data_IF_732041263064
#
_entry.id   IF_732041263064
#
_cell.length_a   1.000
_cell.length_b   1.000
_cell.length_c   1.000
_cell.angle_alpha   90.00
_cell.angle_beta   90.00
_cell.angle_gamma   90.00
#
_symmetry.space_group_name_H-M   'P 1'
#
loop_
_entity.id
_entity.type
_entity.pdbx_description
1 polymer ?
#
# COMPACT_ATOMS: atom_id res chain seq x y z
N UNK A 1 19.30 9.23 0.01
CA UNK A 1 18.89 8.38 0.66
C UNK A 1 19.80 7.72 2.30
N UNK A 2 18.97 7.51 3.52
CA UNK A 2 19.92 7.59 4.29
C UNK A 2 19.56 5.80 4.24
N UNK A 3 20.35 5.00 4.69
CA UNK A 3 20.21 3.53 4.55
C UNK A 3 20.43 3.07 6.11
N UNK A 4 21.37 3.69 6.42
CA UNK A 4 21.52 3.27 7.87
C UNK A 4 21.89 4.27 8.97
N UNK A 5 21.87 4.45 10.40
CA UNK A 5 22.03 5.00 11.27
C UNK A 5 23.03 4.33 12.26
N UNK A 6 24.93 5.11 12.47
CA UNK A 6 25.24 4.60 13.66
C UNK A 6 24.96 5.90 14.21
N UNK A 7 24.31 5.38 15.89
CA UNK A 7 23.90 6.87 16.66
C UNK A 7 24.94 6.25 18.08
N UNK A 8 25.57 7.55 18.32
CA UNK A 8 26.05 7.29 19.78
C UNK A 8 25.17 7.57 20.99
N UNK A 9 25.38 6.98 22.24
CA UNK A 9 24.69 7.39 22.67
C UNK A 9 24.48 8.45 23.57
N UNK A 10 25.92 8.72 24.09
CA UNK A 10 26.35 10.44 24.77
C UNK A 10 27.02 11.43 23.28
N UNK A 11 25.99 12.15 23.32
CA UNK A 11 26.71 12.86 22.33
C UNK A 11 26.62 14.44 23.37
N UNK A 12 26.92 15.70 22.63
CA UNK A 12 26.42 17.15 23.19
C UNK A 12 25.29 17.37 22.95
N UNK A 13 24.94 18.24 23.74
CA UNK A 13 23.60 19.00 23.50
C UNK A 13 22.51 17.70 23.14
N UNK A 14 22.62 16.72 22.80
CA UNK A 14 21.30 15.47 22.14
C UNK A 14 21.49 14.01 23.22
N UNK A 15 20.79 13.66 23.71
CA UNK A 15 21.03 12.39 24.61
C UNK A 15 21.08 10.91 22.79
N UNK A 16 21.34 10.45 22.85
CA UNK A 16 21.24 9.35 21.72
C UNK A 16 19.80 8.48 21.54
N UNK A 17 19.31 8.19 23.18
CA UNK A 17 18.21 7.67 23.36
C UNK A 17 16.99 8.76 22.70
N UNK A 18 17.44 9.66 23.16
CA UNK A 18 16.11 11.03 22.99
C UNK A 18 15.83 10.88 21.01
N UNK A 19 17.08 10.74 20.58
CA UNK A 19 17.14 10.83 19.01
C UNK A 19 16.88 9.31 18.28
N UNK A 20 16.81 8.57 19.30
CA UNK A 20 16.22 7.20 18.96
C UNK A 20 15.16 7.45 18.73
N UNK A 21 14.40 7.63 19.83
CA UNK A 21 13.17 8.15 19.94
C UNK A 21 12.76 8.68 18.89
N UNK A 22 12.99 9.68 19.04
CA UNK A 22 12.48 11.10 17.57
C UNK A 22 12.47 10.29 16.06
N UNK A 23 13.54 9.51 16.42
CA UNK A 23 13.95 9.05 14.38
C UNK A 23 12.50 7.57 14.34
N UNK A 24 12.51 6.81 15.66
CA UNK A 24 11.54 6.19 15.30
C UNK A 24 9.75 6.42 15.35
N UNK A 25 9.43 7.63 16.49
CA UNK A 25 8.58 7.75 15.57
C UNK A 25 7.89 8.85 14.49
N UNK A 26 9.00 9.43 13.65
CA UNK A 26 8.60 9.85 12.57
C UNK A 26 8.63 8.78 11.30
N UNK A 27 7.32 8.98 10.63
CA UNK A 27 7.09 8.30 9.51
C UNK A 27 8.08 8.48 8.17
N UNK A 28 8.73 9.11 8.46
CA UNK A 28 10.13 9.47 7.67
C UNK A 28 10.87 8.92 7.14
N UNK A 29 11.53 8.62 8.74
CA UNK A 29 12.74 7.85 9.14
C UNK A 29 12.80 6.90 10.43
N UNK A 30 11.28 6.41 10.41
CA UNK A 30 11.22 5.17 11.39
C UNK A 30 12.21 3.66 10.81
N UNK A 31 12.19 3.60 9.47
CA UNK A 31 12.01 2.71 8.59
C UNK A 31 13.63 2.30 8.46
N UNK A 32 14.28 3.76 8.87
CA UNK A 32 15.58 3.86 8.49
C UNK A 32 16.27 2.51 10.05
N UNK A 33 17.45 1.72 9.96
CA UNK A 33 17.88 1.13 10.97
C UNK A 33 18.79 1.61 11.69
N UNK A 34 18.95 1.40 12.98
CA UNK A 34 19.74 2.41 13.84
C UNK A 34 20.80 1.65 15.00
N UNK A 35 21.68 1.71 14.61
CA UNK A 35 23.06 0.89 15.53
C UNK A 35 23.35 1.83 16.38
N UNK A 36 23.62 1.46 17.85
CA UNK A 36 23.94 2.54 18.87
C UNK A 36 25.02 2.13 19.07
N UNK A 37 26.12 3.58 19.21
CA UNK A 37 27.31 3.03 19.93
C UNK A 37 26.91 3.50 21.41
N UNK A 38 27.75 2.30 22.30
CA UNK A 38 27.70 3.07 23.92
C UNK A 38 29.34 2.75 24.03
N UNK A 39 29.27 3.13 25.30
CA UNK A 39 30.64 2.69 26.55
C UNK A 39 30.14 1.21 26.99
N UNK A 40 31.37 0.49 27.61
CA UNK A 40 30.60 -0.75 28.57
C UNK A 40 29.99 -1.02 29.77
N UNK A 41 30.01 0.69 30.17
CA UNK A 41 29.30 0.63 31.77
C UNK A 41 27.88 1.02 31.65
N UNK A 42 27.76 1.05 30.13
CA UNK A 42 25.90 1.61 29.72
C UNK A 42 24.99 0.53 29.48
N UNK A 43 25.30 -0.44 29.98
CA UNK A 43 25.00 -1.46 29.95
C UNK A 43 23.34 -1.49 30.05
N UNK A 44 22.48 -1.23 30.85
CA UNK A 44 21.27 -0.86 31.02
C UNK A 44 20.43 0.14 30.04
N UNK A 45 21.12 1.37 29.34
CA UNK A 45 20.81 2.28 28.24
C UNK A 45 20.69 1.19 26.82
N UNK A 46 21.07 0.43 26.47
CA UNK A 46 21.55 -0.70 25.56
C UNK A 46 19.84 -1.25 25.67
N UNK A 47 20.05 -1.78 26.58
CA UNK A 47 18.35 -2.38 26.88
C UNK A 47 17.30 -1.66 26.59
N UNK A 48 17.20 -0.71 26.95
CA UNK A 48 16.33 0.59 26.15
C UNK A 48 15.86 1.31 25.42
N UNK A 49 17.77 1.23 24.78
CA UNK A 49 17.38 1.07 23.15
C UNK A 49 16.94 0.28 22.05
N UNK A 50 16.98 -1.00 22.69
CA UNK A 50 16.48 -1.87 21.80
C UNK A 50 14.91 -1.95 22.24
N UNK A 51 14.46 -1.50 23.33
CA UNK A 51 13.02 -1.48 23.40
C UNK A 51 12.41 -0.38 22.69
N UNK A 52 13.43 0.68 22.45
CA UNK A 52 12.63 1.99 21.77
C UNK A 52 12.96 1.55 19.92
N UNK A 53 13.67 0.30 19.37
CA UNK A 53 13.58 0.57 18.01
C UNK A 53 15.05 -0.02 17.33
N UNK A 54 15.67 0.20 18.13
CA UNK A 54 17.01 0.31 17.92
C UNK A 54 17.60 -1.35 17.30
N UNK A 55 18.33 -1.29 16.04
CA UNK A 55 18.32 -2.61 15.11
C UNK A 55 19.37 -3.22 16.18
N UNK A 56 20.50 -2.79 16.66
CA UNK A 56 21.62 -3.46 17.16
C UNK A 56 22.44 -2.17 17.72
N UNK A 57 23.60 -2.51 18.42
CA UNK A 57 24.62 -2.13 19.07
C UNK A 57 25.72 -1.96 19.07
N UNK A 58 26.84 -1.66 19.32
CA UNK A 58 28.17 -1.90 18.97
C UNK A 58 29.04 -1.18 20.51
N UNK A 59 29.95 -1.79 21.47
CA UNK A 59 30.75 -1.13 22.38
C UNK A 59 31.68 -0.30 21.62
N UNK A 60 32.10 0.55 22.41
CA UNK A 60 33.55 1.48 22.49
C UNK A 60 34.72 0.70 23.17
N UNK A 61 35.99 0.56 22.63
CA UNK A 61 36.50 1.07 21.20
C UNK A 61 35.44 0.00 20.09
N UNK A 62 35.38 0.70 19.02
CA UNK A 62 34.61 -0.12 17.70
C UNK A 62 35.94 -1.05 17.20
N UNK A 63 35.65 -2.29 17.24
CA UNK A 63 36.20 -3.29 16.73
C UNK A 63 36.24 -3.30 15.00
N UNK A 64 36.52 -3.25 14.05
CA UNK A 64 36.28 -3.15 12.50
C UNK A 64 35.71 -4.14 12.31
N UNK A 65 35.87 -5.61 12.71
CA UNK A 65 35.58 -7.10 12.14
C UNK A 65 33.73 -7.01 12.73
N UNK A 66 33.66 -6.74 14.05
CA UNK A 66 32.48 -6.66 14.54
C UNK A 66 31.25 -5.75 13.60
N UNK A 67 32.19 -3.99 14.05
CA UNK A 67 31.28 -3.42 12.87
C UNK A 67 30.84 -3.48 11.02
N UNK A 68 31.81 -4.31 10.84
CA UNK A 68 31.44 -4.73 9.69
C UNK A 68 30.54 -6.09 9.46
N UNK A 69 30.71 -6.95 10.39
CA UNK A 69 29.60 -8.05 10.51
C UNK A 69 28.37 -7.48 10.71
N UNK A 70 27.77 -6.70 11.65
CA UNK A 70 26.69 -6.27 12.09
C UNK A 70 26.40 -5.02 11.52
N UNK A 71 27.12 -4.37 10.52
CA UNK A 71 26.51 -3.08 9.02
C UNK A 71 25.58 -4.60 8.05
N UNK A 72 26.85 -5.99 7.59
CA UNK A 72 26.23 -6.55 6.84
C UNK A 72 25.07 -6.85 7.39
N UNK A 73 24.72 -7.35 8.31
CA UNK A 73 23.22 -8.76 9.11
C UNK A 73 22.03 -7.29 8.74
N UNK A 74 22.41 -5.93 9.27
CA UNK A 74 21.61 -5.23 9.58
C UNK A 74 21.12 -4.71 8.34
N UNK A 75 21.74 -4.43 7.18
CA UNK A 75 21.81 -4.09 5.91
C UNK A 75 20.80 -5.31 4.91
N UNK A 76 21.54 -6.79 5.39
CA UNK A 76 20.56 -8.15 4.80
C UNK A 76 19.19 -7.67 5.19
N UNK A 77 19.03 -7.53 6.46
CA UNK A 77 17.78 -7.70 7.13
C UNK A 77 16.95 -6.30 6.25
N UNK A 78 17.23 -4.91 5.94
CA UNK A 78 16.20 -3.99 5.64
C UNK A 78 16.01 -4.84 4.27
N UNK A 79 17.00 -4.80 3.61
CA UNK A 79 17.32 -5.17 2.39
C UNK A 79 15.81 -6.45 1.70
N UNK A 80 15.72 -7.70 2.55
CA UNK A 80 14.50 -8.46 3.25
C UNK A 80 13.24 -7.90 3.53
N UNK A 81 13.22 -6.84 4.24
CA UNK A 81 12.20 -5.83 4.59
C UNK A 81 11.73 -5.09 3.55
N UNK A 82 12.39 -4.77 2.47
CA UNK A 82 12.02 -3.83 1.71
C UNK A 82 11.63 -4.52 0.57
N UNK A 83 12.12 -5.42 -0.09
CA UNK A 83 11.93 -6.70 -1.11
C UNK A 83 10.29 -7.35 -0.44
N UNK A 84 9.83 -7.55 0.28
CA UNK A 84 8.21 -7.72 1.13
C UNK A 84 7.94 -6.89 1.20
N UNK A 85 7.66 -5.28 1.50
CA UNK A 85 7.17 -4.42 1.13
C UNK A 85 6.62 -4.23 -0.24
N UNK A 86 7.86 -4.15 -1.17
CA UNK A 86 7.75 -4.08 -2.31
C UNK A 86 6.15 -5.48 -3.03
N UNK A 87 6.92 -6.44 -2.93
CA UNK A 87 5.72 -7.51 -3.36
C UNK A 87 4.79 -7.42 -3.03
N UNK A 88 4.41 -7.10 -1.58
CA UNK A 88 2.97 -6.87 -0.69
C UNK A 88 2.25 -5.92 -1.61
N UNK A 89 2.81 -4.61 -1.97
CA UNK A 89 2.37 -3.88 -2.62
C UNK A 89 2.27 -4.09 -3.95
N UNK A 90 3.21 -4.57 -4.69
CA UNK A 90 2.96 -5.14 -5.95
C UNK A 90 1.59 -6.10 -6.16
N UNK A 91 1.65 -7.35 -5.15
CA UNK A 91 0.22 -8.25 -5.37
C UNK A 91 -0.93 -7.70 -4.90
N UNK A 92 -0.78 -6.48 -3.92
CA UNK A 92 -2.32 -5.32 -3.70
C UNK A 92 -2.60 -4.81 -4.88
N UNK A 93 -1.45 -4.02 -5.63
CA UNK A 93 -2.28 -3.53 -6.89
C UNK A 93 -2.57 -4.27 -8.08
N UNK A 94 -1.73 -6.12 -7.94
CA UNK A 94 -2.34 -6.64 -8.70
C UNK A 94 -4.00 -7.04 -8.99
N UNK A 95 -3.94 -7.59 -7.56
CA UNK A 95 -5.59 -7.56 -6.88
C UNK A 95 -6.49 -6.48 -7.16
N UNK A 96 -6.33 -5.24 -7.03
CA UNK A 96 -7.12 -4.08 -7.20
C UNK A 96 -7.36 -3.86 -8.65
N UNK A 97 -6.16 -4.15 -9.61
CA UNK A 97 -6.49 -4.50 -10.98
C UNK A 97 -7.62 -5.13 -11.11
N UNK A 98 -7.16 -6.65 -10.76
CA UNK A 98 -8.08 -7.12 -11.23
C UNK A 98 -9.32 -7.26 -10.56
N UNK A 99 -9.81 -6.68 -9.19
CA UNK A 99 -11.25 -6.44 -9.19
C UNK A 99 -12.13 -5.37 -9.94
N UNK A 100 -11.22 -3.98 -10.34
CA UNK A 100 -11.81 -3.47 -11.09
C UNK A 100 -11.94 -3.82 -12.31
N UNK A 101 -11.30 -4.56 -12.96
CA UNK A 101 -11.75 -5.37 -14.40
C UNK A 101 -13.06 -6.35 -14.49
N UNK A 102 -13.30 -7.10 -13.23
CA UNK A 102 -14.55 -7.95 -12.98
C UNK A 102 -15.05 -6.89 -12.75
N UNK A 103 -15.19 -5.82 -11.92
CA UNK A 103 -16.50 -4.55 -11.15
C UNK A 103 -16.71 -4.02 -13.31
N UNK A 104 -15.70 -3.94 -13.91
CA UNK A 104 -15.85 -3.50 -15.37
C UNK A 104 -17.14 -4.18 -16.48
N UNK A 105 -17.57 -5.65 -15.70
CA UNK A 105 -17.95 -6.55 -16.61
C UNK A 105 -19.44 -6.76 -16.00
N UNK A 106 -19.32 -7.07 -14.58
CA UNK A 106 -20.14 -7.56 -13.71
C UNK A 106 -20.53 -6.55 -12.51
N UNK A 107 -22.06 -6.13 -12.02
CA UNK A 107 -22.83 -5.78 -10.92
C UNK A 107 -22.33 -6.03 -10.06
N UNK A 108 -21.72 -4.81 -8.79
CA UNK A 108 -20.94 -5.55 -7.73
C UNK A 108 -21.50 -6.41 -6.72
N UNK A 109 -22.93 -6.90 -6.78
CA UNK A 109 -23.76 -7.85 -5.89
C UNK A 109 -23.01 -8.68 -6.40
N UNK A 110 -22.93 -9.30 -7.60
CA UNK A 110 -22.69 -10.46 -8.46
C UNK A 110 -21.47 -10.88 -9.00
N UNK A 111 -20.13 -10.47 -8.31
CA UNK A 111 -19.01 -10.01 -8.54
C UNK A 111 -18.32 -10.65 -6.61
N UNK A 112 -19.43 -9.85 -5.83
CA UNK A 112 -19.03 -10.28 -4.80
C UNK A 112 -19.23 -11.44 -4.04
N UNK A 113 -20.52 -12.00 -4.80
CA UNK A 113 -21.32 -13.81 -4.89
C UNK A 113 -20.00 -14.36 -5.35
N UNK A 114 -19.52 -14.30 -6.34
CA UNK A 114 -18.61 -14.90 -7.27
C UNK A 114 -17.39 -15.29 -6.35
N UNK A 115 -16.63 -13.93 -5.79
CA UNK A 115 -15.32 -14.43 -4.53
C UNK A 115 -16.08 -14.68 -3.93
N UNK A 116 -17.07 -15.35 -3.22
CA UNK A 116 -17.77 -15.76 -1.90
C UNK A 116 -17.60 -16.93 -2.13
N UNK A 117 -17.38 -17.41 -3.46
CA UNK A 117 -17.59 -19.12 -4.47
C UNK A 117 -18.54 -19.68 -3.94
N UNK A 118 -19.83 -18.63 -4.63
CA UNK A 118 -20.99 -19.11 -5.35
C UNK A 118 -20.48 -19.42 -6.73
N UNK A 119 -20.76 -20.59 -7.04
CA UNK A 119 -20.70 -20.75 -8.98
C UNK A 119 -21.79 -20.88 -9.61
N UNK A 120 -22.91 -20.95 -8.64
CA UNK A 120 -24.55 -20.73 -9.73
C UNK A 120 -25.19 -19.51 -8.57
N UNK A 121 -25.38 -18.31 -9.48
CA UNK A 121 -26.31 -17.15 -9.03
C UNK A 121 -27.19 -16.99 -10.15
N UNK A 122 -28.39 -17.45 -9.56
CA UNK A 122 -29.70 -17.49 -9.77
C UNK A 122 -30.33 -16.80 -9.12
N UNK A 123 -31.45 -15.34 -9.09
CA UNK A 123 -32.14 -15.48 -8.11
C UNK A 123 -33.78 -15.02 -8.46
N UNK A 124 -34.84 -15.32 -8.07
CA UNK A 124 -36.33 -15.19 -8.99
C UNK A 124 -36.73 -14.33 -8.21
N UNK A 125 -37.50 -13.41 -9.39
CA UNK A 125 -38.52 -12.02 -8.90
C UNK A 125 -39.18 -12.11 -8.96
N UNK A 126 -40.75 -12.40 -8.42
CA UNK A 126 -42.14 -12.42 -8.21
C UNK A 126 -42.47 -11.53 -8.97
N UNK A 127 -42.16 -10.47 -8.85
CA UNK A 127 -42.48 -8.88 -9.73
C UNK A 127 -41.28 -8.42 -10.47
N UNK A 128 -41.19 -8.38 -11.70
CA UNK A 128 -39.60 -7.43 -12.23
C UNK A 128 -40.80 -6.78 -13.59
N UNK A 129 -40.11 -5.35 -13.22
CA UNK A 129 -40.32 -4.31 -14.01
C UNK A 129 -38.60 -4.08 -15.40
N UNK A 130 -39.15 -3.93 -16.72
CA UNK A 130 -38.09 -4.15 -17.88
C UNK A 130 -38.26 -2.78 -18.28
N UNK A 131 -37.03 -2.34 -18.82
CA UNK A 131 -37.28 -0.93 -18.87
C UNK A 131 -36.02 -1.01 -20.41
N UNK A 132 -36.97 -0.80 -21.76
CA UNK A 132 -35.99 -0.92 -23.02
C UNK A 132 -35.88 0.95 -23.36
N UNK A 133 -34.40 1.04 -23.67
CA UNK A 133 -34.07 2.36 -23.74
C UNK A 133 -33.51 2.30 -25.05
N UNK A 134 -33.43 3.51 -26.08
CA UNK A 134 -32.68 3.48 -27.36
C UNK A 134 -32.22 4.86 -27.01
N UNK A 135 -31.46 5.21 -27.93
CA UNK A 135 -30.41 6.67 -28.59
C UNK A 135 -31.04 6.89 -29.83
N UNK A 136 -31.97 7.50 -29.80
CA UNK A 136 -32.52 8.46 -30.42
C UNK A 136 -31.26 9.01 -31.83
N UNK A 137 -31.62 9.20 -33.00
CA UNK A 137 -30.45 9.33 -33.91
C UNK A 137 -29.38 9.00 -33.71
N UNK A 138 -29.07 7.82 -32.98
CA UNK A 138 -27.39 7.20 -33.14
C UNK A 138 -27.15 6.65 -33.96
N UNK A 139 -27.54 6.44 -34.87
CA UNK A 139 -27.19 5.69 -36.53
C UNK A 139 -26.91 7.43 -37.27
N UNK A 140 -27.24 8.52 -37.62
CA UNK A 140 -26.68 9.41 -37.66
C UNK A 140 -25.32 10.10 -37.25
N UNK A 141 -25.54 9.98 -35.70
CA UNK A 141 -24.25 10.34 -35.04
C UNK A 141 -23.16 9.53 -35.51
N UNK A 142 -22.95 8.38 -35.50
CA UNK A 142 -22.25 7.44 -35.41
C UNK A 142 -21.32 7.72 -36.53
N UNK A 143 -21.92 7.74 -37.54
CA UNK A 143 -22.15 8.14 -39.52
C UNK A 143 -20.57 9.36 -39.31
N UNK A 144 -20.50 10.44 -38.16
CA UNK A 144 -20.19 11.63 -38.74
C UNK A 144 -19.18 11.87 -37.50
N UNK A 145 -19.41 11.13 -36.51
CA UNK A 145 -17.66 11.33 -35.62
C UNK A 145 -17.23 10.15 -35.46
N UNK A 146 -15.91 10.39 -35.29
CA UNK A 146 -14.71 9.45 -34.75
C UNK A 146 -15.12 8.72 -34.07
N UNK A 147 -14.27 7.38 -34.11
CA UNK A 147 -14.62 6.40 -32.87
C UNK A 147 -14.41 6.16 -31.66
N UNK A 148 -13.39 7.37 -31.27
CA UNK A 148 -12.85 7.88 -30.05
C UNK A 148 -14.33 8.74 -29.64
N UNK A 149 -14.85 9.01 -30.19
CA UNK A 149 -15.35 10.53 -29.91
C UNK A 149 -16.77 9.70 -29.40
N UNK A 150 -17.31 8.68 -30.26
CA UNK A 150 -18.61 8.22 -30.23
C UNK A 150 -18.09 7.04 -28.98
N UNK A 151 -17.19 6.57 -28.65
CA UNK A 151 -16.98 5.95 -27.18
C UNK A 151 -16.83 6.80 -26.21
N UNK A 152 -16.90 8.52 -25.76
CA UNK A 152 -16.49 9.22 -24.81
C UNK A 152 -18.00 9.76 -25.08
N UNK A 153 -18.53 10.06 -26.02
CA UNK A 153 -20.49 9.94 -25.58
C UNK A 153 -21.06 9.20 -25.11
N UNK A 154 -21.02 7.75 -25.63
CA UNK A 154 -21.20 6.54 -24.78
C UNK A 154 -21.25 6.67 -23.44
N UNK A 155 -20.07 6.41 -23.14
CA UNK A 155 -19.04 6.55 -21.70
C UNK A 155 -20.28 7.83 -20.85
N UNK A 156 -20.56 8.83 -21.57
CA UNK A 156 -21.06 10.11 -20.71
C UNK A 156 -22.07 9.83 -20.73
N UNK A 157 -23.16 9.34 -21.75
CA UNK A 157 -24.64 8.72 -21.54
C UNK A 157 -24.73 7.54 -20.33
N UNK A 158 -24.03 6.69 -20.44
CA UNK A 158 -23.93 5.30 -19.79
C UNK A 158 -24.04 5.81 -18.34
N UNK A 159 -22.76 6.66 -17.78
CA UNK A 159 -22.32 7.25 -16.28
C UNK A 159 -23.42 7.66 -15.83
N UNK A 160 -24.67 8.65 -17.15
CA UNK A 160 -25.45 9.19 -16.26
C UNK A 160 -26.65 8.23 -15.83
N UNK A 161 -26.77 7.01 -16.23
CA UNK A 161 -27.79 6.03 -16.40
C UNK A 161 -27.49 5.39 -15.13
N UNK A 162 -26.04 5.05 -15.07
CA UNK A 162 -25.18 4.37 -13.78
C UNK A 162 -25.63 5.18 -12.41
N UNK A 163 -25.84 6.60 -12.50
CA UNK A 163 -25.85 7.77 -11.48
C UNK A 163 -27.61 7.96 -10.82
N UNK A 164 -28.21 7.57 -11.81
CA UNK A 164 -29.69 8.07 -12.06
C UNK A 164 -30.47 6.78 -11.20
N UNK A 165 -29.41 5.25 -11.78
CA UNK A 165 -29.75 3.64 -11.35
C UNK A 165 -29.61 3.98 -9.11
N UNK A 166 -28.37 3.78 -9.28
CA UNK A 166 -27.93 4.23 -7.88
C UNK A 166 -28.94 5.42 -7.27
N UNK A 167 -29.03 6.50 -7.58
CA UNK A 167 -29.92 7.39 -6.75
C UNK A 167 -30.99 6.98 -6.80
N UNK A 168 -31.85 6.59 -7.65
CA UNK A 168 -33.07 5.63 -7.48
C UNK A 168 -33.68 4.34 -7.04
N UNK A 169 -32.10 3.63 -6.54
CA UNK A 169 -32.65 2.65 -5.83
C UNK A 169 -32.75 1.12 -6.53
N UNK A 170 -32.49 2.07 -8.06
CA UNK A 170 -33.01 0.98 -9.34
C UNK A 170 -31.87 -0.41 -9.87
#
# INVERSE_FOLDING_TARGET
EIDLILLDLIMPEINGIDLLQKLKNDNTTYHIPVIMLSAMDEMNAIVDCISFGAEDFLLKPINKVLLKAKLNSTMEKKHFRDKEIKYQNKIKQEQDKSENLLLNILPSSIARRLKDGETLIADDYKHATVLFADLSGFTAISAIMSAKDLVLLLNKVFSVFDELLIKHSL
#
